data_IF_750427900771
#
_entry.id   IF_750427900771
#
_cell.length_a   1.000
_cell.length_b   1.000
_cell.length_c   1.000
_cell.angle_alpha   90.00
_cell.angle_beta   90.00
_cell.angle_gamma   90.00
#
_symmetry.space_group_name_H-M   'P 1'
#
loop_
_entity.id
_entity.type
_entity.pdbx_description
1 polymer ?
#
# COMPACT_ATOMS: atom_id res chain seq x y z
N UNK A 1 -7.78 9.71 -5.92
CA UNK A 1 -7.38 8.72 -6.74
C UNK A 1 -8.68 7.79 -7.04
N UNK A 2 -9.13 6.89 -8.03
CA UNK A 2 -9.93 6.20 -7.65
C UNK A 2 -9.34 4.20 -7.42
N UNK A 3 -10.43 3.96 -6.81
CA UNK A 3 -9.95 2.40 -6.04
C UNK A 3 -9.25 2.05 -7.15
N UNK A 4 -9.64 1.35 -8.32
CA UNK A 4 -8.59 0.57 -9.27
C UNK A 4 -7.75 1.14 -9.59
N UNK A 5 -7.26 2.15 -10.04
CA UNK A 5 -6.07 2.64 -10.00
C UNK A 5 -5.51 2.74 -8.60
N UNK A 6 -5.25 2.57 -7.66
CA UNK A 6 -5.16 2.55 -6.26
C UNK A 6 -4.71 0.68 -6.09
N UNK A 7 -5.65 -0.07 -6.63
CA UNK A 7 -5.41 -1.32 -6.60
C UNK A 7 -4.15 -1.78 -7.71
N UNK A 8 -4.50 -1.36 -9.01
CA UNK A 8 -3.35 -1.60 -10.30
C UNK A 8 -1.92 -1.10 -9.53
N UNK A 9 -1.94 -0.18 -8.92
CA UNK A 9 -0.49 0.48 -8.50
C UNK A 9 0.06 -0.46 -7.38
N UNK A 10 -0.73 -1.07 -6.67
CA UNK A 10 -0.07 -1.39 -5.38
C UNK A 10 0.26 -3.13 -5.86
N UNK A 11 -0.74 -3.62 -7.12
CA UNK A 11 -0.59 -4.99 -7.14
C UNK A 11 0.68 -4.90 -8.21
N UNK A 12 1.29 -3.77 -8.77
CA UNK A 12 2.77 -3.69 -9.06
C UNK A 12 3.82 -3.45 -8.26
N UNK A 13 3.26 -3.00 -7.11
CA UNK A 13 4.47 -2.69 -6.19
C UNK A 13 4.57 -4.09 -5.63
N UNK A 14 3.08 -4.84 -4.92
CA UNK A 14 3.39 -6.02 -4.89
C UNK A 14 4.06 -7.14 -5.33
N UNK A 15 3.84 -7.48 -6.37
CA UNK A 15 4.61 -7.70 -7.55
C UNK A 15 6.35 -7.76 -7.56
N UNK A 16 7.07 -6.58 -7.50
CA UNK A 16 8.00 -5.89 -7.10
C UNK A 16 8.54 -6.41 -5.71
N UNK A 17 8.39 -6.21 -4.93
CA UNK A 17 8.14 -6.31 -3.56
C UNK A 17 8.99 -7.56 -3.44
N UNK A 18 7.61 -8.95 -3.87
CA UNK A 18 7.51 -9.98 -3.09
C UNK A 18 7.48 -11.00 -4.41
N UNK A 19 8.45 -10.24 -5.58
CA UNK A 19 8.92 -11.03 -6.54
C UNK A 19 8.21 -12.04 -6.90
N UNK A 20 7.00 -11.45 -7.31
CA UNK A 20 5.47 -13.01 -7.78
C UNK A 20 4.47 -12.00 -8.46
N UNK A 21 4.91 -12.33 -10.12
CA UNK A 21 4.20 -11.90 -10.52
C UNK A 21 2.89 -12.55 -10.89
N UNK A 22 2.49 -13.20 -10.59
CA UNK A 22 1.34 -14.09 -10.32
C UNK A 22 0.29 -13.50 -9.26
N UNK A 23 0.90 -12.77 -8.26
CA UNK A 23 -0.11 -12.31 -7.43
C UNK A 23 -1.27 -11.42 -7.76
N UNK A 24 -2.32 -11.53 -6.43
CA UNK A 24 -3.44 -11.12 -7.04
C UNK A 24 -3.64 -10.69 -5.79
N UNK A 25 -4.12 -9.31 -5.99
CA UNK A 25 -4.75 -8.63 -4.45
C UNK A 25 -6.32 -8.21 -5.03
N UNK A 26 -6.41 -8.48 -3.24
CA UNK A 26 -8.47 -8.65 -2.73
C UNK A 26 -7.73 -7.36 -1.45
N UNK A 27 -9.13 -6.45 -1.41
CA UNK A 27 -9.36 -6.24 0.06
C UNK A 27 -8.67 -7.24 1.25
N UNK A 28 -9.33 -7.97 1.14
CA UNK A 28 -9.11 -8.57 2.34
C UNK A 28 -7.84 -9.97 2.29
N UNK A 29 -7.18 -9.61 1.44
CA UNK A 29 -5.50 -9.97 1.27
C UNK A 29 -5.07 -9.75 2.70
N UNK A 30 -3.92 -10.51 3.16
CA UNK A 30 -3.25 -9.94 4.70
C UNK A 30 -2.06 -10.83 4.37
N UNK A 31 -1.12 -10.35 5.74
CA UNK A 31 0.18 -10.97 5.51
C UNK A 31 0.46 -12.59 5.49
N UNK A 32 -0.80 -13.67 6.31
CA UNK A 32 -0.60 -14.71 6.00
C UNK A 32 -0.79 -15.26 4.66
N UNK A 33 -1.17 -14.72 3.89
CA UNK A 33 -1.70 -15.18 2.04
C UNK A 33 -0.55 -14.42 1.39
N UNK A 34 0.31 -13.99 2.08
CA UNK A 34 1.30 -13.14 0.82
C UNK A 34 2.54 -13.90 1.37
N UNK A 35 3.55 -15.21 0.24
CA UNK A 35 4.68 -15.91 0.79
C UNK A 35 5.72 -14.27 1.26
N UNK A 36 6.36 -14.28 2.05
CA UNK A 36 7.40 -13.50 2.78
C UNK A 36 6.96 -11.77 3.22
N UNK A 37 5.85 -11.97 3.31
CA UNK A 37 5.08 -10.87 4.03
C UNK A 37 5.57 -10.28 5.60
N UNK A 38 7.04 -10.30 5.56
CA UNK A 38 7.32 -10.20 7.33
C UNK A 38 7.19 -8.46 7.54
N UNK A 39 8.15 -8.22 8.81
CA UNK A 39 7.91 -7.02 9.57
C UNK A 39 9.50 -6.67 8.16
N UNK A 40 10.22 -6.97 7.43
CA UNK A 40 10.75 -6.51 6.84
C UNK A 40 10.21 -6.15 5.35
N UNK A 41 9.71 -6.79 5.20
CA UNK A 41 9.32 -6.70 3.39
C UNK A 41 7.85 -5.86 3.79
N UNK A 42 7.39 -5.60 4.82
CA UNK A 42 6.48 -4.69 5.64
C UNK A 42 7.04 -3.46 5.08
N UNK A 43 8.27 -3.35 5.96
CA UNK A 43 9.10 -2.01 5.68
C UNK A 43 8.93 -1.59 4.38
N UNK A 44 9.71 -2.73 3.49
CA UNK A 44 9.86 -2.54 2.01
C UNK A 44 8.54 -2.09 1.09
N UNK A 45 7.65 -2.84 1.41
CA UNK A 45 6.10 -2.23 1.45
C UNK A 45 5.75 -0.46 1.15
N UNK A 46 6.07 -0.53 2.71
CA UNK A 46 5.24 0.97 2.93
C UNK A 46 6.28 1.70 2.14
N UNK A 47 8.01 1.84 1.95
CA UNK A 47 8.42 3.02 1.51
C UNK A 47 8.48 2.94 -0.19
N UNK A 48 7.67 1.61 -1.10
CA UNK A 48 7.82 1.66 -2.29
C UNK A 48 6.39 2.28 -2.65
N UNK A 49 5.01 2.53 -1.50
CA UNK A 49 3.81 2.82 -1.59
C UNK A 49 4.05 4.12 -1.67
N UNK A 50 4.98 5.02 -0.49
CA UNK A 50 5.27 6.06 -0.21
C UNK A 50 5.88 7.18 -1.90
N UNK A 51 6.74 6.01 -2.44
CA UNK A 51 7.69 6.63 -2.99
C UNK A 51 6.32 6.59 -4.45
N UNK A 52 5.83 5.79 -4.83
CA UNK A 52 5.19 5.62 -5.61
C UNK A 52 3.81 6.89 -5.71
N UNK A 53 2.95 6.46 -4.61
CA UNK A 53 1.88 7.47 -4.40
C UNK A 53 2.71 9.23 -3.99
N UNK A 54 3.76 9.44 -3.65
CA UNK A 54 4.05 10.66 -2.69
C UNK A 54 3.44 10.52 -1.78
N UNK A 55 3.38 9.86 -0.99
CA UNK A 55 2.91 10.00 0.24
C UNK A 55 3.74 9.51 1.69
N UNK A 56 3.05 10.14 2.49
CA UNK A 56 3.83 9.31 3.93
C UNK A 56 3.15 8.93 4.83
N UNK A 57 4.09 7.81 6.00
CA UNK A 57 3.04 7.24 6.63
C UNK A 57 3.74 7.23 7.79
N UNK A 58 2.91 7.05 9.21
CA UNK A 58 3.65 7.14 10.47
C UNK A 58 3.83 5.64 10.78
N UNK A 59 4.53 5.31 11.91
CA UNK A 59 4.79 3.56 12.01
C UNK A 59 3.83 3.13 12.84
N UNK A 60 2.87 4.06 13.48
CA UNK A 60 1.47 3.88 14.05
C UNK A 60 0.59 3.74 13.01
N UNK A 61 0.25 4.32 11.95
CA UNK A 61 -0.36 3.96 10.51
C UNK A 61 0.08 2.90 10.21
N UNK A 62 0.79 2.27 9.64
CA UNK A 62 1.27 1.30 9.05
C UNK A 62 1.17 0.19 9.81
N UNK A 63 1.45 0.26 11.35
CA UNK A 63 1.22 -0.84 12.00
C UNK A 63 0.36 -1.16 12.67
N UNK A 64 -0.86 -0.68 11.81
CA UNK A 64 -2.46 -1.07 12.08
C UNK A 64 -2.81 -2.15 11.26
N UNK A 65 -2.44 -1.67 9.79
CA UNK A 65 -2.62 -2.51 8.82
C UNK A 65 -2.77 -3.79 8.51
N UNK A 66 -4.46 -4.54 8.54
CA UNK A 66 -4.55 -6.04 8.98
C UNK A 66 -4.61 -6.41 7.11
N UNK A 67 -4.85 -5.87 6.41
CA UNK A 67 -5.00 -6.28 5.01
C UNK A 67 -5.03 -5.01 3.45
N UNK A 68 -5.08 -5.53 2.69
CA UNK A 68 -4.79 -4.80 1.76
C UNK A 68 -5.40 -3.49 1.31
N UNK A 69 -6.72 -3.68 1.92
CA UNK A 69 -8.08 -2.90 1.45
C UNK A 69 -7.53 -2.13 2.56
N UNK A 70 -6.92 -2.14 4.06
CA UNK A 70 -6.80 -1.19 4.80
C UNK A 70 -5.84 -0.21 4.54
N UNK A 71 -4.96 -0.86 3.73
CA UNK A 71 -3.79 -0.22 3.12
C UNK A 71 -4.06 0.47 1.92
N UNK A 72 -4.98 0.23 0.69
CA UNK A 72 -5.86 0.87 -0.11
C UNK A 72 -6.53 2.45 0.21
N UNK A 73 -7.24 2.36 1.18
CA UNK A 73 -7.76 3.06 1.98
C UNK A 73 -7.19 3.93 2.80
N UNK A 74 -5.98 3.29 3.59
CA UNK A 74 -4.98 4.50 4.11
C UNK A 74 -4.61 5.48 3.25
N UNK A 75 -3.95 4.48 1.60
CA UNK A 75 -3.61 5.60 0.29
C UNK A 75 -4.57 7.17 0.07
N UNK A 76 -5.71 6.24 0.20
CA UNK A 76 -6.65 7.01 -0.68
C UNK A 76 -7.08 8.17 0.42
N UNK A 77 -6.84 8.11 1.48
CA UNK A 77 -7.26 9.21 2.52
C UNK A 77 -6.09 10.03 2.42
N UNK A 78 -4.59 9.88 2.27
CA UNK A 78 -3.47 10.29 2.48
C UNK A 78 -3.52 11.34 0.97
N UNK A 79 -3.62 10.40 0.24
CA UNK A 79 -3.49 11.44 -1.19
C UNK A 79 -4.54 12.29 -1.05
N UNK A 80 -5.88 12.09 -0.97
CA UNK A 80 -6.73 13.19 -0.63
C UNK A 80 -6.50 14.37 0.35
N UNK A 81 -5.46 14.02 1.40
CA UNK A 81 -4.98 15.23 2.07
C UNK A 81 -4.02 16.31 1.62
N UNK A 82 -2.56 15.00 1.03
CA UNK A 82 -2.23 15.68 0.55
C UNK A 82 -2.30 16.37 -1.09
N UNK A 83 -3.09 16.15 -1.69
CA UNK A 83 -4.09 16.99 -2.66
C UNK A 83 -4.60 18.38 -2.43
N UNK A 84 -4.97 18.15 -1.17
CA UNK A 84 -5.47 19.83 -0.37
C UNK A 84 -4.43 20.47 -0.17
N UNK A 85 -3.55 19.76 0.68
CA UNK A 85 -2.37 20.84 0.96
C UNK A 85 -1.46 21.26 -0.27
N UNK A 86 -1.58 20.42 -1.58
CA UNK A 86 -0.56 20.83 -2.42
C UNK A 86 -1.49 22.33 -2.80
N UNK A 87 -2.84 22.26 -2.83
CA UNK A 87 -3.79 23.10 -3.44
C UNK A 87 -3.55 24.53 -2.24
N UNK A 88 -2.27 24.76 -1.53
CA UNK A 88 -1.94 25.73 -0.72
C UNK A 88 -1.09 26.69 -0.75
#
# INVERSE_FOLDING_TARGET
MDNAKIYAELTAIFHNVFDDGDLVLAPETNAKQVDGWDSLAHLRLILSVERVFGVKFSAAETGKLKNVGELAALIDRKLSIGAGKAAQ
#
